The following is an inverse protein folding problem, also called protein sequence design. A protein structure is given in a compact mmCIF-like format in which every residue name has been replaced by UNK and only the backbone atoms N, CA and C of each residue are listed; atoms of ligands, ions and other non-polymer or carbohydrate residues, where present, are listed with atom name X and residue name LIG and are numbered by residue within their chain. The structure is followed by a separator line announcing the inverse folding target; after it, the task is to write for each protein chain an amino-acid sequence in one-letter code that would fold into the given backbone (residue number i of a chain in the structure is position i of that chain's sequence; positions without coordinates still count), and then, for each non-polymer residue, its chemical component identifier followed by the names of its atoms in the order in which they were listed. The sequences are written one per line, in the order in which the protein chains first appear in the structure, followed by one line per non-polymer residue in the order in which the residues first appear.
data_IF_544930636112
#
_entry.id   IF_544930636112
#
_cell.length_a   1.000
_cell.length_b   1.000
_cell.length_c   1.000
_cell.angle_alpha   90.00
_cell.angle_beta   90.00
_cell.angle_gamma   90.00
#
_symmetry.space_group_name_H-M   'P 1'
#
loop_
_entity.id
_entity.type
_entity.pdbx_description
1 polymer ?
#
# COMPACT_ATOMS: atom_id res chain seq x y z
N UNK A 1 9.03 6.43 -5.63
CA UNK A 1 7.86 5.30 -5.45
C UNK A 1 8.05 4.20 -5.93
N UNK A 2 7.98 3.09 -5.75
CA UNK A 2 8.16 1.97 -6.01
C UNK A 2 7.11 0.91 -5.95
N UNK A 3 6.75 -0.05 -6.74
CA UNK A 3 6.41 -1.00 -6.88
C UNK A 3 7.04 -2.52 -5.84
N UNK A 4 6.08 -3.42 -5.18
CA UNK A 4 6.26 -4.41 -4.29
C UNK A 4 4.66 -5.48 -4.52
N UNK A 5 5.12 -6.93 -4.92
CA UNK A 5 4.34 -7.67 -4.93
C UNK A 5 4.83 -8.63 -3.72
N UNK A 6 3.66 -8.53 -2.69
CA UNK A 6 4.10 -9.57 -1.33
C UNK A 6 3.31 -11.07 -1.92
N UNK A 7 3.70 -11.96 -1.41
CA UNK A 7 3.24 -13.35 -1.78
C UNK A 7 3.38 -13.80 0.07
N UNK A 8 2.02 -13.90 0.30
CA UNK A 8 1.78 -14.63 1.97
C UNK A 8 2.23 -15.69 1.65
N UNK A 9 2.81 -16.78 2.66
CA UNK A 9 3.57 -18.02 2.70
C UNK A 9 2.29 -18.68 2.91
N UNK A 10 1.12 -18.45 3.36
CA UNK A 10 -0.41 -19.16 3.08
C UNK A 10 -1.59 -18.31 3.22
N UNK A 11 -2.72 -19.53 2.69
CA UNK A 11 -3.92 -18.85 3.01
C UNK A 11 -3.97 -17.85 4.49
N UNK A 12 -4.45 -16.56 4.23
CA UNK A 12 -4.90 -15.65 5.66
C UNK A 12 -6.26 -15.22 6.03
N UNK A 13 -7.07 -15.28 4.71
CA UNK A 13 -7.97 -15.16 4.70
C UNK A 13 -8.99 -15.93 3.79
N UNK A 14 -10.40 -15.52 3.82
CA UNK A 14 -11.45 -16.56 3.41
C UNK A 14 -11.82 -16.64 1.53
N UNK A 15 -10.81 -15.58 1.00
CA UNK A 15 -10.83 -15.33 -0.51
C UNK A 15 -10.67 -16.81 -1.49
N UNK A 16 -11.07 -17.58 -1.16
CA UNK A 16 -11.64 -19.17 -1.99
C UNK A 16 -10.03 -19.96 -1.19
N UNK A 17 -9.40 -19.20 -0.23
CA UNK A 17 -8.82 -20.65 0.35
C UNK A 17 -7.27 -20.22 -0.42
N UNK A 18 -7.02 -19.90 -1.12
CA UNK A 18 -6.08 -19.46 -1.99
C UNK A 18 -5.10 -18.44 -1.57
N UNK A 19 -3.37 -18.42 -1.72
CA UNK A 19 -2.63 -17.47 -1.56
C UNK A 19 -2.83 -16.07 -2.98
N UNK A 20 -3.47 -15.20 -2.35
CA UNK A 20 -3.36 -14.28 -3.17
C UNK A 20 -2.10 -13.00 -3.27
N UNK A 21 -1.40 -12.42 -4.26
CA UNK A 21 -0.70 -11.26 -3.94
C UNK A 21 -1.05 -10.35 -3.74
N UNK A 22 -0.10 -9.51 -3.11
CA UNK A 22 -0.67 -7.73 -2.04
C UNK A 22 0.39 -7.08 -3.24
N UNK A 23 0.04 -7.01 -4.34
CA UNK A 23 0.37 -6.16 -5.00
C UNK A 23 0.16 -4.68 -4.60
N UNK A 24 1.64 -3.77 -3.87
CA UNK A 24 1.44 -2.92 -3.41
C UNK A 24 1.84 -1.60 -4.02
N UNK A 25 1.47 0.23 -3.83
CA UNK A 25 2.07 0.87 -4.32
C UNK A 25 3.06 1.37 -3.22
N UNK A 26 4.69 1.59 -3.57
CA UNK A 26 4.67 2.22 -1.55
C UNK A 26 5.63 3.39 -2.44
N UNK A 27 4.98 4.47 -2.00
CA UNK A 27 5.84 6.07 -1.46
C UNK A 27 6.54 6.16 -0.43
N UNK A 28 7.58 6.82 -0.81
CA UNK A 28 8.93 7.27 0.56
C UNK A 28 9.18 8.29 -0.17
N UNK A 29 10.08 9.37 0.96
CA UNK A 29 11.28 10.52 0.97
C UNK A 29 12.46 9.75 0.63
N UNK A 30 12.88 9.98 -0.92
CA UNK A 30 13.62 9.80 -1.78
C UNK A 30 14.83 10.69 -1.97
N UNK A 31 16.34 10.35 -2.24
CA UNK A 31 17.48 11.01 -2.46
C UNK A 31 16.81 12.10 -3.09
N UNK A 32 17.66 13.49 -2.85
CA UNK A 32 17.19 14.83 -3.74
C UNK A 32 17.63 14.85 -4.90
N UNK A 33 18.54 14.10 -5.50
CA UNK A 33 18.63 14.24 -6.90
C UNK A 33 18.22 13.19 -7.48
N UNK A 34 17.07 11.97 -7.62
CA UNK A 34 16.38 11.58 -7.98
C UNK A 34 15.54 12.07 -8.89
N UNK A 35 15.41 11.85 -10.18
CA UNK A 35 14.67 12.79 -11.24
C UNK A 35 13.39 12.29 -10.59
N UNK A 36 12.15 13.30 -11.33
CA UNK A 36 11.35 12.76 -10.83
C UNK A 36 10.59 12.50 -12.49
N UNK A 37 9.28 11.85 -12.38
CA UNK A 37 8.99 11.38 -13.85
C UNK A 37 7.25 11.42 -13.43
N UNK A 38 6.18 12.07 -14.20
CA UNK A 38 5.25 11.96 -14.39
C UNK A 38 4.57 10.49 -13.46
N UNK A 39 3.48 10.06 -12.86
CA UNK A 39 2.92 8.93 -12.58
C UNK A 39 1.66 8.69 -13.61
N UNK A 40 1.75 8.06 -14.06
CA UNK A 40 0.58 7.70 -14.83
C UNK A 40 -0.25 6.18 -14.40
N UNK A 41 -1.61 6.40 -15.04
CA UNK A 41 -2.57 4.79 -14.94
C UNK A 41 -1.88 3.76 -15.72
N UNK A 42 -1.18 3.26 -15.88
CA UNK A 42 -1.63 1.82 -17.02
C UNK A 42 -2.31 1.77 -18.42
N UNK A 43 -2.21 1.99 -19.48
CA UNK A 43 -2.95 2.13 -20.81
C UNK A 43 -3.46 3.31 -20.76
N UNK A 44 -3.64 4.73 -19.55
CA UNK A 44 -4.25 5.82 -20.02
C UNK A 44 -3.48 7.09 -19.37
N UNK A 45 -2.24 7.29 -20.17
CA UNK A 45 -1.44 8.27 -20.62
C UNK A 45 -2.16 9.37 -20.42
N UNK A 46 -3.21 9.91 -20.97
CA UNK A 46 -3.73 11.07 -20.46
C UNK A 46 -4.07 11.57 -19.13
N UNK A 47 -3.76 10.93 -18.10
CA UNK A 47 -4.48 11.45 -17.06
C UNK A 47 -2.49 10.82 -16.07
N UNK A 48 -2.22 12.18 -15.58
CA UNK A 48 -1.31 12.43 -14.44
C UNK A 48 -2.09 12.32 -13.27
N UNK A 49 -1.02 11.28 -12.46
CA UNK A 49 -1.94 10.85 -11.07
C UNK A 49 -0.76 11.72 -10.13
N UNK A 50 0.21 12.62 -10.54
CA UNK A 50 1.10 13.12 -10.00
C UNK A 50 2.71 13.06 -10.51
N UNK A 51 3.98 13.36 -9.66
CA UNK A 51 5.27 12.78 -10.00
C UNK A 51 5.91 12.08 -9.17
N UNK A 52 6.94 11.34 -9.33
CA UNK A 52 7.90 10.35 -8.68
C UNK A 52 9.12 9.90 -9.19
N UNK A 53 10.28 10.19 -8.29
CA UNK A 53 11.25 9.71 -8.18
C UNK A 53 11.31 7.32 -8.42
N UNK A 54 10.84 6.91 -9.55
CA UNK A 54 10.97 5.56 -9.50
C UNK A 54 11.74 4.91 -9.00
N UNK A 55 11.95 3.70 -8.14
CA UNK A 55 12.68 3.14 -7.73
C UNK A 55 13.98 3.73 -7.57
N UNK A 56 14.18 4.94 -6.98
CA UNK A 56 15.03 6.02 -5.99
C UNK A 56 15.24 5.28 -4.71
N UNK A 57 16.52 5.82 -4.41
CA UNK A 57 17.07 4.96 -2.98
C UNK A 57 16.08 6.06 -2.34
N UNK A 58 15.05 5.33 -0.83
CA UNK A 58 15.18 5.97 0.74
C UNK A 58 16.25 7.31 0.78
N UNK A 59 15.66 8.24 0.96
CA UNK A 59 16.20 9.17 1.63
C UNK A 59 16.93 8.63 2.86
N UNK A 60 18.28 9.30 2.89
CA UNK A 60 19.33 8.97 4.39
C UNK A 60 18.89 9.23 5.62
N UNK A 61 18.62 10.64 5.27
CA UNK A 61 17.94 11.02 7.27
C UNK A 61 16.56 11.23 6.66
N UNK A 62 15.46 11.00 8.02
CA UNK A 62 16.02 10.65 9.22
C UNK A 62 16.49 9.32 9.01
N UNK A 63 16.94 8.33 10.29
CA UNK A 63 17.55 7.24 10.20
C UNK A 63 16.40 6.10 9.97
N UNK A 64 14.94 6.53 10.25
CA UNK A 64 13.72 5.54 10.02
C UNK A 64 12.08 6.63 9.75
N UNK A 65 11.53 6.12 9.17
CA UNK A 65 10.82 6.64 9.12
C UNK A 65 9.10 6.24 9.55
N UNK A 66 8.23 6.97 9.67
CA UNK A 66 6.61 6.02 9.99
C UNK A 66 6.27 5.73 8.87
N UNK A 67 5.62 4.64 9.17
CA UNK A 67 4.39 3.89 8.15
C UNK A 67 3.35 4.00 8.12
N UNK A 68 2.60 4.67 7.52
CA UNK A 68 1.13 4.56 6.92
C UNK A 68 0.88 3.87 6.00
N UNK A 69 0.09 2.51 6.43
CA UNK A 69 -0.43 1.16 5.15
C UNK A 69 -1.87 2.60 4.88
N UNK A 70 -2.70 1.92 3.16
CA UNK A 70 -3.69 3.18 2.34
C UNK A 70 -4.29 1.92 2.22
N UNK A 71 -5.45 1.88 2.14
CA UNK A 71 -6.60 1.53 1.49
C UNK A 71 -7.76 1.78 0.70
N UNK A 72 -7.49 1.83 -0.51
CA UNK A 72 -8.64 2.62 -1.51
C UNK A 72 -9.80 1.96 -1.49
N UNK A 73 -10.76 2.75 -2.24
CA UNK A 73 -12.48 2.42 -2.32
C UNK A 73 -12.69 1.28 -3.03
N UNK A 74 -14.06 1.02 -2.76
CA UNK A 74 -14.35 -0.28 -3.60
C UNK A 74 -14.00 0.05 -5.26
N UNK A 75 -13.39 -1.15 -5.32
CA UNK A 75 -13.28 -0.79 -7.26
C UNK A 75 -12.14 -0.31 -7.43
N UNK A 76 -11.16 0.53 -6.26
CA UNK A 76 -10.07 1.27 -6.86
C UNK A 76 -8.90 0.83 -6.87
N UNK A 77 -8.09 1.13 -6.37
CA UNK A 77 -6.42 0.31 -6.66
C UNK A 77 -5.26 1.54 -5.86
N UNK A 78 -4.22 0.28 -5.64
CA UNK A 78 -2.90 1.43 -4.75
C UNK A 78 -2.28 2.62 -5.31
N UNK A 79 -2.74 2.46 -6.57
CA UNK A 79 -2.43 3.96 -7.18
C UNK A 79 -3.34 5.00 -7.51
N UNK A 80 -4.09 4.19 -7.51
CA UNK A 80 -5.48 5.83 -7.12
C UNK A 80 -5.42 6.34 -6.21
N UNK A 81 -4.64 5.68 -5.27
CA UNK A 81 -4.42 6.60 -3.87
C UNK A 81 -2.87 7.50 -3.67
N UNK A 82 -2.36 7.86 -5.47
CA UNK A 82 -1.36 8.65 -5.72
C UNK A 82 -1.14 9.87 -4.87
N UNK A 83 -2.26 10.68 -4.92
CA UNK A 83 -2.28 12.03 -4.38
C UNK A 83 -2.14 11.76 -2.82
N UNK A 84 -2.44 11.12 -2.12
CA UNK A 84 -2.24 10.36 -0.82
C UNK A 84 -0.99 10.45 -0.53
N UNK A 85 -0.45 9.24 -1.37
CA UNK A 85 0.79 8.72 -1.18
C UNK A 85 2.08 9.77 -0.99
N UNK A 86 1.87 10.55 -2.70
CA UNK A 86 2.82 11.82 -2.85
C UNK A 86 2.82 12.59 -1.93
N UNK A 87 1.57 12.91 -0.73
CA UNK A 87 1.95 14.10 0.28
C UNK A 87 2.34 13.65 1.58
N UNK A 88 1.76 12.23 1.67
CA UNK A 88 3.07 11.54 2.92
C UNK A 88 4.35 11.49 2.79
N UNK A 89 5.16 11.21 1.60
CA UNK A 89 5.81 10.85 1.49
C UNK A 89 7.05 12.28 1.06
N UNK A 90 6.66 13.25 1.44
CA UNK A 90 6.69 14.57 0.80
C UNK A 90 6.77 14.96 2.15
N UNK A 91 6.41 14.94 3.46
CA UNK A 91 5.98 14.97 4.60
C UNK A 91 6.72 14.12 5.26
N UNK A 92 7.78 13.47 4.50
CA UNK A 92 8.41 12.07 6.09
C UNK A 92 7.62 10.98 6.33
N UNK A 93 7.12 10.46 5.50
CA UNK A 93 6.61 9.16 6.01
C UNK A 93 6.94 7.99 4.53
N UNK A 94 6.65 6.92 4.91
CA UNK A 94 6.49 5.90 4.08
C UNK A 94 5.27 5.38 3.45
N UNK A 95 4.84 5.36 2.41
CA UNK A 95 3.11 4.94 2.46
C UNK A 95 2.76 4.23 1.24
N UNK A 96 2.53 2.72 1.91
CA UNK A 96 2.20 1.84 1.12
C UNK A 96 0.62 1.48 0.84
N UNK A 97 0.30 1.50 -0.16
CA UNK A 97 -1.22 0.92 -0.35
C UNK A 97 -1.19 0.12 -1.90
N UNK A 98 -2.56 -0.69 -1.03
CA UNK A 98 -2.47 -2.00 -1.40
C UNK A 98 -3.67 -2.31 -2.56
N UNK A 99 -3.27 -3.48 -3.36
CA UNK A 99 -4.55 -4.01 -4.06
C UNK A 99 -5.40 -5.02 -3.75
N UNK A 100 -6.46 -4.82 -3.17
CA UNK A 100 -7.22 -5.75 -2.71
C UNK A 100 -7.75 -6.94 -3.68
N UNK A 101 -6.62 -8.14 -3.24
CA UNK A 101 -7.67 -8.96 -4.20
C UNK A 101 -9.19 -9.26 -4.50
N UNK A 102 -8.98 -9.49 -5.52
CA UNK A 102 -10.67 -9.36 -6.62
C UNK A 102 -11.42 -8.55 -5.92
N UNK A 103 -11.00 -7.15 -5.30
CA UNK A 103 -12.20 -5.98 -5.57
C UNK A 103 -10.97 -4.64 -5.93
N UNK A 104 -10.12 -4.82 -7.02
CA UNK A 104 -9.41 -4.07 -7.44
C UNK A 104 -9.61 -3.01 -8.56
N UNK A 105 -8.92 -2.36 -9.38
CA UNK A 105 -8.89 -2.07 -10.67
C UNK A 105 -8.02 -2.50 -11.47
N UNK A 106 -7.09 -3.77 -11.06
CA UNK A 106 -6.11 -3.91 -11.66
C UNK A 106 -6.07 -5.55 -12.21
N UNK A 107 -7.32 -6.16 -11.77
CA UNK A 107 -7.75 -7.28 -12.19
C UNK A 107 -9.17 -7.71 -11.91
N UNK A 108 -9.39 -9.25 -13.06
CA UNK A 108 -10.76 -9.09 -12.41
C UNK A 108 -11.80 -9.24 -11.22
N UNK A 109 -12.72 -8.59 -11.05
CA UNK A 109 -13.08 -8.81 -9.49
C UNK A 109 -13.95 -10.05 -9.67
N UNK A 110 -13.88 -10.55 -8.41
CA UNK A 110 -14.43 -11.60 -7.95
C UNK A 110 -15.45 -11.43 -6.59
N UNK A 111 -16.52 -12.25 -6.83
CA UNK A 111 -17.86 -12.09 -5.48
C UNK A 111 -17.33 -12.56 -4.37
N UNK A 112 -16.21 -13.44 -3.89
CA UNK A 112 -15.26 -13.33 -2.80
C UNK A 112 -14.47 -11.86 -2.25
N UNK A 113 -14.32 -10.96 -3.14
CA UNK A 113 -13.44 -9.69 -3.01
C UNK A 113 -14.48 -8.59 -3.12
N UNK A 114 -15.64 -8.76 -3.27
CA UNK A 114 -17.10 -8.04 -2.86
C UNK A 114 -17.95 -8.62 -1.29
N UNK A 115 -18.14 -9.72 -1.58
CA UNK A 115 -18.80 -9.96 -0.59
C UNK A 115 -18.25 -10.02 0.81
N UNK A 116 -16.83 -10.45 0.96
CA UNK A 116 -16.41 -10.49 2.51
C UNK A 116 -15.09 -9.14 2.34
N UNK A 117 -15.55 -8.43 2.32
CA UNK A 117 -14.32 -7.01 1.75
C UNK A 117 -13.78 -6.96 3.65
N UNK A 118 -14.92 -7.33 4.78
CA UNK A 118 -14.18 -7.09 5.74
C UNK A 118 -12.57 -7.61 6.17
N UNK A 119 -12.72 -8.56 5.10
CA UNK A 119 -11.27 -9.40 5.14
C UNK A 119 -9.73 -8.56 4.97
N UNK A 120 -10.06 -7.20 4.13
CA UNK A 120 -9.47 -6.28 3.78
C UNK A 120 -8.26 -5.69 4.88
N UNK A 121 -8.74 -6.08 6.40
CA UNK A 121 -8.06 -5.26 6.87
C UNK A 121 -6.66 -6.38 7.10
N UNK A 122 -6.71 -7.57 6.73
CA UNK A 122 -5.75 -8.85 7.15
C UNK A 122 -4.65 -8.55 5.82
N UNK A 123 -5.53 -7.89 4.72
CA UNK A 123 -4.33 -7.48 3.17
C UNK A 123 -3.23 -6.67 4.18
N UNK A 124 -3.88 -5.53 5.10
CA UNK A 124 -3.13 -4.87 5.48
C UNK A 124 -2.12 -5.12 6.66
N UNK A 125 -2.89 -5.60 7.77
CA UNK A 125 -1.55 -6.31 8.37
C UNK A 125 -0.82 -6.90 7.78
N UNK A 126 -0.96 -8.13 6.90
CA UNK A 126 0.30 -8.57 6.07
C UNK A 126 1.18 -7.90 5.37
N UNK A 127 0.54 -6.89 4.70
CA UNK A 127 1.71 -5.51 4.30
C UNK A 127 2.09 -5.09 5.24
N UNK A 128 2.02 -4.57 6.58
CA UNK A 128 2.46 -3.80 7.51
C UNK A 128 3.34 -5.65 7.83
N UNK A 129 3.46 -6.81 8.08
CA UNK A 129 4.60 -7.15 8.08
C UNK A 129 5.32 -7.79 7.06
N UNK A 130 4.90 -7.63 5.85
CA UNK A 130 5.75 -7.76 4.64
C UNK A 130 7.05 -6.37 4.51
N UNK A 131 6.28 -5.56 4.57
CA UNK A 131 6.84 -4.18 4.82
C UNK A 131 8.26 -3.99 5.70
N UNK A 132 7.85 -4.53 6.81
CA UNK A 132 8.97 -4.79 7.98
C UNK A 132 10.06 -5.78 8.05
N UNK A 133 9.19 -6.69 7.29
CA UNK A 133 10.52 -7.56 6.68
C UNK A 133 11.29 -7.20 5.47
N UNK A 134 11.01 -6.30 4.49
CA UNK A 134 11.63 -6.24 3.14
C UNK A 134 12.85 -5.34 3.43
N UNK A 135 13.20 -5.68 2.15
CA UNK A 135 15.30 -6.08 2.52
C UNK A 135 15.53 -4.20 2.31
N UNK A 136 14.91 -3.37 1.57
CA UNK A 136 14.99 -2.21 1.68
C UNK A 136 14.50 -0.80 2.62
N UNK A 137 12.99 -1.37 3.07
CA UNK A 137 12.59 -0.69 4.21
C UNK A 137 12.66 -1.41 5.62
N UNK A 138 12.79 -2.31 5.72
CA UNK A 138 13.02 -2.83 7.10
C UNK A 138 13.98 -2.12 8.06
N UNK A 139 14.96 -1.44 7.68
CA UNK A 139 15.79 -0.65 8.40
C UNK A 139 15.15 0.98 8.29
N UNK A 140 14.07 0.80 7.65
CA UNK A 140 14.08 2.43 7.49
C UNK A 140 12.33 2.67 8.14
N UNK A 141 11.96 1.75 8.57
CA UNK A 141 10.49 2.03 9.33
C UNK A 141 11.07 1.80 10.57
N UNK A 142 10.14 3.10 11.50
CA UNK A 142 9.74 3.28 12.98
C UNK A 142 8.74 2.15 12.34
N UNK A 143 9.53 1.16 13.61
CA UNK A 143 8.14 0.15 14.17
C UNK A 143 7.09 0.46 14.86
N UNK A 144 7.35 1.52 16.02
CA UNK A 144 6.69 2.51 16.95
C UNK A 144 5.60 2.96 16.23
N UNK A 145 5.71 3.71 15.15
CA UNK A 145 5.17 4.57 14.64
C UNK A 145 4.54 3.99 13.13
N UNK A 146 3.29 3.20 13.21
CA UNK A 146 2.54 2.49 12.17
C UNK A 146 1.19 3.22 12.31
N UNK A 147 0.91 3.88 11.12
CA UNK A 147 -0.43 4.50 10.99
C UNK A 147 -1.18 3.47 9.66
N UNK A 148 -2.35 4.12 9.75
CA UNK A 148 -3.35 3.53 8.58
C UNK A 148 -3.96 4.23 8.22
N UNK A 149 -4.74 5.17 6.72
CA UNK A 149 -5.48 5.44 6.22
C UNK A 149 -6.53 5.19 5.28
N UNK A 150 -7.33 5.94 4.60
CA UNK A 150 -8.45 4.96 3.62
C UNK A 150 -9.43 5.42 3.38
N UNK A 151 -9.84 5.63 1.76
CA UNK A 151 -10.97 6.31 1.63
C UNK A 151 -11.86 5.50 1.14
N UNK A 152 -13.32 6.23 1.19
CA UNK A 152 -14.53 5.33 1.61
C UNK A 152 -14.44 4.06 2.04
N UNK A 153 -15.20 2.59 1.64
CA UNK A 153 -14.05 1.40 2.01
C UNK A 153 -12.96 1.37 2.08
N UNK A 154 -12.47 2.42 2.22
CA UNK A 154 -11.04 1.98 2.69
C UNK A 154 -10.94 2.30 4.09
N UNK A 155 -11.34 3.51 4.53
CA UNK A 155 -11.52 4.07 5.11
C UNK A 155 -12.60 3.17 6.90
N UNK A 156 -13.37 2.62 5.76
CA UNK A 156 -14.18 1.12 6.87
C UNK A 156 -12.82 0.18 7.10
N UNK A 157 -12.13 -0.07 5.73
CA UNK A 157 -10.89 -1.45 6.57
C UNK A 157 -9.91 -1.06 7.92
N UNK A 158 -9.56 0.47 6.96
CA UNK A 158 -8.64 1.12 8.63
C UNK A 158 -9.23 1.07 9.71
N UNK A 159 -10.54 1.75 9.83
CA UNK A 159 -11.13 1.07 11.64
C UNK A 159 -11.52 -0.04 11.84
N UNK A 160 -11.26 -1.31 11.01
CA UNK A 160 -10.85 -2.20 11.61
C UNK A 160 -9.76 -2.97 11.76
N UNK A 161 -8.80 -2.75 11.15
CA UNK A 161 -7.55 -2.65 11.41
C UNK A 161 -7.32 -2.37 13.17
N UNK A 162 -7.63 -1.15 13.06
CA UNK A 162 -7.23 -0.60 14.62
C UNK A 162 -8.29 -1.28 15.57
N UNK A 163 -9.27 -1.62 15.35
CA UNK A 163 -10.02 -2.31 16.61
C UNK A 163 -9.84 -3.59 16.64
N UNK A 164 -9.58 -4.27 15.74
CA UNK A 164 -9.94 -5.93 16.20
C UNK A 164 -8.90 -6.90 15.56
N UNK A 165 -7.90 -6.80 15.02
CA UNK A 165 -6.67 -7.51 14.54
C UNK A 165 -5.35 -7.00 15.20
N UNK A 166 -4.72 -8.29 16.17
CA UNK A 166 -3.60 -8.06 16.57
C UNK A 166 -2.60 -8.14 15.21
N UNK A 167 -1.64 -7.46 15.37
CA UNK A 167 -0.80 -7.59 14.30
C UNK A 167 0.04 -8.96 15.06
N UNK A 168 0.05 -9.92 13.98
CA UNK A 168 0.74 -11.07 14.47
C UNK A 168 2.10 -11.21 14.29
#
# INVERSE_FOLDING_TARGET
MTFRRFVPKGPYNWRGAQTHALNTVVWYPAEPSAPEKPVQIPGLSIFELGSAAQDAKVAAKPARFPLIVISHGTGGSGLSMAWLGEALAAHGYIAAAVNHPGNNATEPYTVEGFSIWWERARDLSEVINRMLADTEFSGRIDPKRIGAAGFSLGGYTMSKLLVGFPLL
#
